data_IF_792702903467
#
_entry.id   IF_792702903467
#
_cell.length_a   1.000
_cell.length_b   1.000
_cell.length_c   1.000
_cell.angle_alpha   90.00
_cell.angle_beta   90.00
_cell.angle_gamma   90.00
#
_symmetry.space_group_name_H-M   'P 1'
#
loop_
_entity.id
_entity.type
_entity.pdbx_description
1 polymer ?
#
# COMPACT_ATOMS: atom_id res chain seq x y z
N UNK A 1 8.82 -18.45 -21.37
CA UNK A 1 7.57 -17.13 -21.26
C UNK A 1 8.00 -15.62 -21.21
N UNK A 2 7.25 -14.50 -21.15
CA UNK A 2 7.55 -13.05 -20.44
C UNK A 2 6.62 -12.82 -19.89
N UNK A 3 6.26 -12.42 -18.85
CA UNK A 3 4.68 -11.97 -17.85
C UNK A 3 4.72 -10.82 -18.56
N UNK A 4 3.65 -9.89 -18.36
CA UNK A 4 3.58 -8.73 -18.76
C UNK A 4 2.93 -8.03 -17.67
N UNK A 5 3.64 -7.19 -16.48
CA UNK A 5 3.33 -6.77 -15.62
C UNK A 5 2.83 -4.78 -15.50
N UNK A 6 2.46 -4.27 -15.55
CA UNK A 6 1.69 -3.07 -15.57
C UNK A 6 2.48 -2.63 -14.27
N UNK A 7 2.98 -1.14 -14.20
CA UNK A 7 3.01 -0.54 -12.94
C UNK A 7 3.08 0.99 -13.05
N UNK A 8 1.96 1.34 -11.83
CA UNK A 8 1.83 3.00 -11.91
C UNK A 8 1.01 3.17 -10.24
N UNK A 9 1.08 4.18 -10.43
CA UNK A 9 0.36 4.73 -8.97
C UNK A 9 0.21 6.09 -8.55
N UNK A 10 -0.17 6.61 -7.37
CA UNK A 10 0.06 8.03 -6.52
C UNK A 10 0.27 7.56 -5.19
N UNK A 11 1.37 8.79 -4.89
CA UNK A 11 1.75 8.79 -3.74
C UNK A 11 1.77 10.55 -3.15
N UNK A 12 0.78 10.10 -2.02
CA UNK A 12 0.63 11.46 -1.03
C UNK A 12 0.25 10.83 0.22
N UNK A 13 0.86 11.88 1.57
CA UNK A 13 -0.22 11.53 2.51
C UNK A 13 -0.43 12.91 2.42
N UNK A 14 -1.61 13.05 2.49
CA UNK A 14 -2.74 14.07 2.73
C UNK A 14 -3.54 14.64 4.01
N UNK A 15 -3.44 15.65 4.57
CA UNK A 15 -4.35 16.12 5.80
C UNK A 15 -5.46 16.37 5.57
N UNK A 16 -6.72 16.06 6.11
CA UNK A 16 -7.93 16.72 5.55
C UNK A 16 -8.05 18.14 7.06
N UNK A 17 -7.29 18.20 7.40
CA UNK A 17 -7.08 18.82 8.89
C UNK A 17 -6.14 20.01 8.21
N UNK A 18 -5.44 20.33 7.45
CA UNK A 18 -4.74 21.39 6.66
C UNK A 18 -5.22 22.26 5.69
N UNK A 19 -5.54 23.70 5.74
CA UNK A 19 -5.87 24.71 4.71
C UNK A 19 -5.05 24.50 3.27
N UNK A 20 -4.38 23.68 3.44
CA UNK A 20 -3.00 23.98 2.32
C UNK A 20 -4.11 22.79 1.26
N UNK A 21 -3.49 23.10 0.02
CA UNK A 21 -4.19 21.95 -1.19
C UNK A 21 -3.02 21.91 -2.13
N UNK A 22 -2.80 20.37 -2.37
CA UNK A 22 -1.93 20.14 -2.93
C UNK A 22 -2.30 19.99 -4.43
N UNK A 23 -1.94 20.56 -5.41
CA UNK A 23 -2.08 20.44 -6.78
C UNK A 23 -0.97 19.98 -7.54
N UNK A 24 -0.95 20.45 -8.76
CA UNK A 24 0.27 19.64 -9.94
C UNK A 24 2.04 20.16 -9.45
N UNK A 25 2.11 21.65 -8.78
CA UNK A 25 3.07 21.57 -8.51
C UNK A 25 3.94 21.05 -7.27
N UNK A 26 3.05 20.52 -6.48
CA UNK A 26 3.49 19.88 -5.24
C UNK A 26 3.83 18.52 -6.01
N UNK A 27 3.65 17.40 -7.10
CA UNK A 27 3.77 16.14 -7.87
C UNK A 27 4.80 16.38 -8.11
N UNK A 28 5.64 15.44 -8.42
CA UNK A 28 6.82 14.81 -9.70
C UNK A 28 6.17 13.58 -10.32
N UNK A 29 5.52 13.62 -11.89
CA UNK A 29 5.33 12.72 -11.99
C UNK A 29 6.27 12.40 -12.99
N UNK A 30 6.29 10.83 -12.90
CA UNK A 30 7.09 10.04 -13.85
C UNK A 30 6.47 8.96 -14.66
N UNK A 31 7.02 8.77 -15.92
CA UNK A 31 6.16 7.96 -17.13
C UNK A 31 7.03 6.73 -17.72
N UNK A 32 7.07 6.18 -18.51
CA UNK A 32 8.23 5.16 -19.58
C UNK A 32 9.07 5.08 -18.86
N UNK A 33 10.20 4.79 -19.25
CA UNK A 33 11.86 4.64 -18.96
C UNK A 33 12.13 5.37 -17.10
N UNK A 34 12.12 6.88 -17.09
CA UNK A 34 11.83 7.37 -16.05
C UNK A 34 11.16 6.38 -14.83
N UNK A 35 10.35 6.18 -14.74
CA UNK A 35 8.97 5.62 -14.05
C UNK A 35 9.52 3.81 -13.44
N UNK A 36 10.12 3.32 -14.86
CA UNK A 36 11.16 2.48 -14.24
C UNK A 36 12.36 2.84 -13.18
N UNK A 37 13.37 3.67 -13.85
CA UNK A 37 14.10 3.73 -13.18
C UNK A 37 13.78 4.34 -11.60
N UNK A 38 12.76 4.25 -11.19
CA UNK A 38 12.37 4.46 -9.91
C UNK A 38 12.50 3.35 -9.21
N UNK A 39 12.82 1.71 -9.53
CA UNK A 39 13.16 0.74 -9.09
C UNK A 39 14.08 0.01 -9.85
N UNK A 40 15.31 0.05 -8.83
CA UNK A 40 16.49 -0.18 -9.14
C UNK A 40 16.46 -2.13 -9.61
N UNK A 41 15.21 -2.63 -8.87
CA UNK A 41 15.61 -4.19 -8.74
C UNK A 41 14.87 -4.89 -10.18
N UNK A 42 13.86 -3.96 -10.99
CA UNK A 42 13.44 -4.31 -11.92
C UNK A 42 14.45 -5.06 -13.09
N UNK A 43 15.51 -4.61 -12.89
CA UNK A 43 16.94 -4.64 -13.79
C UNK A 43 17.51 -6.11 -13.54
N UNK A 44 16.58 -6.71 -12.39
CA UNK A 44 17.69 -8.36 -12.18
C UNK A 44 16.63 -9.07 -12.85
N UNK A 45 15.12 -8.84 -12.98
CA UNK A 45 14.33 -9.87 -13.85
C UNK A 45 13.95 -9.60 -15.54
N UNK A 46 14.49 -8.55 -16.12
CA UNK A 46 14.04 -8.13 -17.35
C UNK A 46 14.46 -9.07 -18.50
N UNK A 47 14.90 -10.35 -18.07
CA UNK A 47 15.08 -11.56 -19.25
C UNK A 47 13.34 -12.31 -19.56
N UNK A 48 12.73 -12.00 -17.82
CA UNK A 48 11.55 -12.68 -17.97
C UNK A 48 10.44 -11.85 -17.63
N UNK A 49 10.19 -10.74 -17.68
CA UNK A 49 9.04 -9.74 -17.69
C UNK A 49 9.56 -8.91 -18.85
N UNK A 50 8.11 -8.14 -19.49
CA UNK A 50 7.42 -7.18 -20.56
C UNK A 50 7.40 -6.67 -19.30
N UNK A 51 7.15 -5.25 -19.39
CA UNK A 51 6.94 -3.97 -18.40
C UNK A 51 6.54 -2.71 -19.14
N UNK A 52 4.82 -2.91 -18.42
CA UNK A 52 3.76 -1.65 -18.71
C UNK A 52 3.86 -0.42 -18.48
N UNK A 53 4.70 0.47 -18.26
CA UNK A 53 5.00 1.80 -17.07
C UNK A 53 3.65 2.39 -17.53
N UNK A 54 2.90 2.78 -16.86
CA UNK A 54 1.78 3.62 -16.81
C UNK A 54 2.23 4.97 -16.27
N UNK A 55 1.88 5.32 -14.90
CA UNK A 55 1.79 6.95 -14.82
C UNK A 55 2.09 6.68 -12.99
N UNK A 56 3.15 7.55 -12.51
CA UNK A 56 3.47 7.35 -11.19
C UNK A 56 3.55 9.21 -10.84
N UNK A 57 2.58 9.18 -9.62
CA UNK A 57 2.62 10.98 -9.06
C UNK A 57 3.21 10.75 -7.70
N UNK A 58 4.04 11.28 -7.38
CA UNK A 58 4.24 11.48 -6.01
C UNK A 58 4.84 13.12 -5.61
N UNK A 59 4.31 12.99 -4.32
CA UNK A 59 4.58 14.18 -3.68
C UNK A 59 4.82 13.98 -2.14
N UNK A 60 5.56 14.77 -1.41
CA UNK A 60 5.77 14.79 -0.28
C UNK A 60 4.26 14.93 0.44
N UNK A 61 4.26 15.09 2.12
CA UNK A 61 3.42 15.24 3.08
C UNK A 61 2.90 16.61 2.70
N UNK A 62 1.19 16.53 2.72
CA UNK A 62 0.59 17.81 2.23
C UNK A 62 -0.97 17.72 2.78
N UNK A 63 -1.94 18.53 1.91
CA UNK A 63 -3.27 18.67 2.01
C UNK A 63 -4.18 18.25 1.10
N UNK A 64 -5.03 18.11 1.50
CA UNK A 64 -6.12 17.39 0.30
C UNK A 64 -5.54 17.43 -1.30
N UNK A 65 -5.92 16.92 -2.12
CA UNK A 65 -5.35 16.97 -3.24
C UNK A 65 -6.65 17.32 -3.81
N UNK A 66 -5.88 18.72 -4.77
CA UNK A 66 -7.38 19.32 -5.70
C UNK A 66 -7.75 17.88 -6.92
N UNK A 67 -9.10 18.26 -6.97
CA UNK A 67 -9.92 17.87 -7.93
C UNK A 67 -9.47 18.00 -8.86
N UNK A 68 -9.03 19.09 -9.46
CA UNK A 68 -8.45 19.38 -10.94
C UNK A 68 -7.17 18.45 -11.31
N UNK A 69 -6.34 18.48 -10.30
CA UNK A 69 -5.26 17.76 -10.38
C UNK A 69 -5.01 16.20 -10.97
N UNK A 70 -6.34 15.43 -9.33
CA UNK A 70 -6.71 14.35 -9.65
C UNK A 70 -7.40 13.80 -11.20
N UNK A 71 -8.23 14.75 -11.45
CA UNK A 71 -8.86 14.15 -12.78
C UNK A 71 -7.94 14.39 -13.68
N UNK A 72 -7.34 14.90 -13.86
CA UNK A 72 -5.96 15.02 -14.78
C UNK A 72 -5.07 13.89 -14.55
N UNK A 73 -4.35 13.59 -13.86
CA UNK A 73 -3.78 11.99 -13.41
C UNK A 73 -4.55 11.11 -13.61
N UNK A 74 -5.94 10.99 -13.22
CA UNK A 74 -6.69 9.58 -13.24
C UNK A 74 -7.05 9.85 -14.64
N UNK A 75 -7.29 10.64 -15.31
CA UNK A 75 -8.09 10.60 -17.24
C UNK A 75 -6.45 10.12 -18.12
N UNK A 76 -5.00 9.97 -17.51
CA UNK A 76 -3.63 10.07 -17.61
C UNK A 76 -3.70 8.58 -17.46
N UNK A 77 -3.89 8.27 -16.23
CA UNK A 77 -3.17 7.20 -16.09
C UNK A 77 -4.28 5.74 -16.51
N UNK A 78 -5.74 6.02 -16.31
CA UNK A 78 -6.62 5.29 -17.62
C UNK A 78 -6.50 5.03 -18.54
N UNK A 79 -6.26 6.30 -19.34
CA UNK A 79 -5.54 5.86 -20.33
C UNK A 79 -4.93 5.65 -21.15
N UNK A 80 -4.02 5.04 -20.57
CA UNK A 80 -2.60 4.49 -20.79
C UNK A 80 -2.95 2.89 -20.42
N UNK A 81 -3.68 2.59 -19.08
CA UNK A 81 -4.26 1.40 -18.72
C UNK A 81 -5.14 0.60 -19.95
N UNK A 82 -6.08 1.61 -20.44
CA UNK A 82 -6.88 0.65 -21.28
C UNK A 82 -5.75 1.02 -22.70
N UNK A 83 -5.38 1.49 -23.25
CA UNK A 83 -4.55 1.31 -24.32
C UNK A 83 -3.70 0.03 -23.84
N UNK A 84 -2.58 -0.24 -22.47
CA UNK A 84 -2.40 -1.46 -22.53
C UNK A 84 -2.94 -2.62 -22.47
N UNK A 85 -4.33 -3.00 -21.76
CA UNK A 85 -5.33 -3.98 -21.99
C UNK A 85 -5.44 -4.25 -23.38
N UNK A 86 -5.81 -3.22 -24.24
CA UNK A 86 -6.18 -3.38 -25.71
C UNK A 86 -5.17 -4.18 -26.98
N UNK A 87 -4.10 -3.67 -26.01
CA UNK A 87 -2.79 -4.26 -26.53
C UNK A 87 -1.79 -5.64 -26.04
N UNK A 88 -2.48 -5.70 -24.98
CA UNK A 88 -2.02 -7.16 -24.13
C UNK A 88 -3.04 -8.14 -23.23
N UNK A 89 -2.72 -9.13 -22.80
CA UNK A 89 -3.22 -9.50 -21.79
C UNK A 89 -2.49 -9.12 -20.52
N UNK A 90 -2.55 -8.71 -19.36
CA UNK A 90 -1.97 -7.74 -18.45
C UNK A 90 -2.22 -9.51 -17.53
N UNK A 91 -0.87 -9.87 -16.85
CA UNK A 91 -0.43 -11.07 -16.21
C UNK A 91 -0.55 -10.48 -15.13
N UNK A 92 0.06 -9.22 -14.22
CA UNK A 92 0.13 -8.80 -13.03
C UNK A 92 0.32 -7.06 -13.06
N UNK A 93 0.03 -6.78 -12.28
CA UNK A 93 -0.06 -5.08 -11.70
C UNK A 93 0.71 -5.11 -10.65
N UNK A 94 1.53 -3.90 -10.25
CA UNK A 94 2.23 -3.39 -9.08
C UNK A 94 1.57 -2.10 -8.78
N UNK A 95 0.39 -1.64 -7.78
CA UNK A 95 -0.62 -0.51 -7.84
C UNK A 95 0.68 0.10 -6.76
N UNK A 96 1.21 0.82 -6.79
CA UNK A 96 2.10 1.67 -5.83
C UNK A 96 1.78 3.02 -5.44
N UNK A 97 1.19 2.95 -4.07
CA UNK A 97 0.44 4.31 -3.57
C UNK A 97 0.79 4.36 -2.21
N UNK A 98 0.42 5.33 -1.82
CA UNK A 98 0.50 5.73 -0.33
C UNK A 98 -0.11 5.11 1.12
N UNK A 99 -1.39 4.92 0.57
CA UNK A 99 -2.78 4.65 1.59
C UNK A 99 -3.09 5.79 1.98
N UNK A 100 -2.78 6.91 2.06
CA UNK A 100 -3.31 8.22 2.75
C UNK A 100 -3.85 9.46 2.17
N UNK A 101 -3.60 8.94 1.07
CA UNK A 101 -4.50 10.17 -0.13
C UNK A 101 -5.89 10.75 0.25
N UNK A 102 -6.23 12.04 0.06
CA UNK A 102 -7.38 12.47 0.36
C UNK A 102 -7.45 13.57 -0.82
N UNK A 103 -8.68 13.28 -1.52
CA UNK A 103 -9.44 14.23 -3.13
C UNK A 103 -10.62 14.88 -2.38
N UNK A 104 -10.23 16.49 -3.36
CA UNK A 104 -11.73 16.73 -2.74
C UNK A 104 -12.94 16.55 -3.18
N UNK A 105 -13.70 15.99 -2.61
CA UNK A 105 -15.35 15.62 -2.67
C UNK A 105 -15.08 13.83 -3.35
N UNK A 106 -14.05 12.98 -2.67
CA UNK A 106 -13.98 11.83 -3.20
C UNK A 106 -13.35 11.30 -1.93
N UNK A 107 -14.38 10.75 -1.55
CA UNK A 107 -13.97 9.45 -0.32
C UNK A 107 -13.76 8.31 -0.44
N UNK A 108 -11.98 7.57 0.29
CA UNK A 108 -11.50 6.39 -0.49
C UNK A 108 -10.92 6.16 -1.68
N UNK A 109 -10.38 7.54 -2.30
CA UNK A 109 -9.82 7.96 -3.76
C UNK A 109 -8.88 6.61 -4.04
N UNK A 110 -8.40 6.01 -3.08
CA UNK A 110 -7.33 5.09 -3.62
C UNK A 110 -7.91 3.26 -4.16
N UNK A 111 -9.18 3.04 -3.01
CA UNK A 111 -9.95 2.01 -3.08
C UNK A 111 -11.01 2.45 -4.49
N UNK A 112 -10.95 3.67 -4.72
CA UNK A 112 -12.15 3.70 -5.90
C UNK A 112 -10.89 3.58 -6.96
N UNK A 113 -9.82 3.69 -7.33
CA UNK A 113 -8.76 3.87 -8.55
C UNK A 113 -8.75 2.47 -8.48
N UNK A 114 -8.34 1.25 -7.66
CA UNK A 114 -8.23 0.16 -7.93
C UNK A 114 -9.54 -0.54 -8.11
N UNK A 115 -10.47 -0.21 -7.88
CA UNK A 115 -12.23 -1.24 -7.81
C UNK A 115 -11.93 -0.92 -9.30
N UNK A 116 -11.92 0.21 -9.95
CA UNK A 116 -11.86 0.73 -11.89
C UNK A 116 -10.70 -0.09 -12.33
N UNK A 117 -9.34 -0.27 -12.00
CA UNK A 117 -8.58 -0.85 -12.16
C UNK A 117 -8.95 -2.24 -12.85
N UNK A 118 -9.52 -2.89 -11.05
CA UNK A 118 -10.15 -3.96 -11.25
C UNK A 118 -11.21 -4.52 -13.18
N UNK A 119 -11.57 -3.60 -13.16
CA UNK A 119 -12.86 -3.38 -13.97
C UNK A 119 -12.06 -3.64 -15.35
N UNK A 120 -10.79 -2.68 -15.17
CA UNK A 120 -10.20 -2.78 -16.94
C UNK A 120 -9.31 -3.88 -17.08
N UNK A 121 -8.23 -4.85 -15.91
CA UNK A 121 -7.45 -5.50 -15.82
C UNK A 121 -8.33 -7.10 -16.34
N UNK A 122 -9.68 -7.23 -15.24
CA UNK A 122 -10.27 -7.82 -14.83
C UNK A 122 -9.51 -9.00 -13.95
N UNK A 123 -10.42 -10.12 -13.01
CA UNK A 123 -10.24 -11.04 -12.56
C UNK A 123 -8.78 -12.21 -12.48
N UNK A 124 -8.36 -12.01 -14.17
CA UNK A 124 -7.42 -12.71 -14.27
C UNK A 124 -6.14 -12.17 -14.22
N UNK A 125 -6.01 -10.64 -14.02
CA UNK A 125 -4.55 -10.16 -13.20
C UNK A 125 -4.81 -9.96 -11.73
N UNK A 126 -3.18 -10.71 -11.93
CA UNK A 126 -3.02 -10.71 -10.17
C UNK A 126 -2.33 -8.83 -9.97
N UNK A 127 -3.11 -8.06 -9.24
CA UNK A 127 -3.24 -7.04 -8.45
C UNK A 127 -2.04 -7.17 -7.49
N UNK A 128 -0.82 -6.34 -7.49
CA UNK A 128 0.23 -6.29 -5.92
C UNK A 128 -0.10 -4.89 -5.88
N UNK A 129 -0.19 -4.81 -4.30
CA UNK A 129 -0.51 -3.44 -3.63
C UNK A 129 0.46 -3.15 -2.90
N UNK A 130 1.37 -1.75 -3.03
CA UNK A 130 2.59 -1.79 -2.13
C UNK A 130 2.21 -0.29 -1.41
N UNK A 131 2.03 -0.15 -0.18
CA UNK A 131 2.19 0.89 0.47
C UNK A 131 2.64 1.44 1.81
N UNK A 132 2.81 3.13 1.91
CA UNK A 132 3.32 3.08 3.50
C UNK A 132 2.18 2.36 4.59
N UNK A 133 3.00 2.25 6.02
CA UNK A 133 2.63 1.33 7.05
C UNK A 133 1.48 2.72 7.25
N UNK A 134 1.20 3.88 7.36
CA UNK A 134 0.58 4.72 7.96
C UNK A 134 -0.59 4.63 6.92
N UNK A 135 -0.61 4.15 5.60
CA UNK A 135 -1.76 3.93 5.06
C UNK A 135 -2.94 3.45 5.37
N UNK A 136 -4.70 3.47 4.96
CA UNK A 136 -5.68 2.76 5.27
C UNK A 136 -5.67 1.36 4.76
N UNK A 137 -6.12 0.86 4.79
CA UNK A 137 -6.49 -0.41 3.70
C UNK A 137 -8.46 -0.84 4.20
N UNK A 138 -8.44 0.49 3.32
CA UNK A 138 -10.50 0.09 3.13
C UNK A 138 -10.95 -0.98 2.34
N UNK A 139 -11.94 -1.46 2.77
CA UNK A 139 -12.97 -2.77 2.06
C UNK A 139 -12.48 -2.59 0.62
N UNK A 140 -12.78 -1.47 -0.18
CA UNK A 140 -12.63 -1.66 -1.68
C UNK A 140 -11.13 -2.02 -2.24
N UNK A 141 -9.63 -1.03 -1.34
CA UNK A 141 -8.83 -1.89 -1.59
C UNK A 141 -8.32 -2.82 -1.28
N UNK A 142 -8.76 -3.39 -0.78
CA UNK A 142 -8.44 -5.17 0.03
C UNK A 142 -9.09 -6.33 -1.08
N UNK A 143 -10.30 -6.13 -1.48
CA UNK A 143 -11.26 -6.92 -2.44
C UNK A 143 -10.61 -6.27 -3.38
N UNK A 144 -9.99 -5.51 -4.12
CA UNK A 144 -9.52 -5.42 -5.41
C UNK A 144 -8.15 -5.96 -5.93
N UNK A 145 -6.98 -5.53 -4.56
CA UNK A 145 -5.47 -6.21 -4.65
C UNK A 145 -5.70 -7.53 -4.73
N UNK A 146 -5.09 -8.34 -4.89
CA UNK A 146 -4.82 -9.82 -4.86
C UNK A 146 -3.80 -9.95 -3.74
N UNK A 147 -2.52 -9.17 -3.63
CA UNK A 147 -1.61 -9.08 -2.44
C UNK A 147 -1.31 -7.56 -2.15
N UNK A 148 -1.15 -7.63 -0.78
CA UNK A 148 -1.11 -6.35 -0.20
C UNK A 148 0.12 -6.43 1.10
N UNK A 149 1.18 -4.98 0.45
CA UNK A 149 2.21 -5.57 1.76
C UNK A 149 2.39 -3.51 2.00
N UNK A 150 3.25 -3.74 2.95
CA UNK A 150 3.65 -1.70 3.65
C UNK A 150 4.63 -2.08 4.36
N UNK A 151 5.12 -0.70 4.34
CA UNK A 151 6.55 -0.95 4.90
C UNK A 151 6.57 -1.45 6.59
N UNK A 152 7.65 -2.06 6.75
CA UNK A 152 7.98 -2.35 8.05
C UNK A 152 8.68 -1.77 9.14
N UNK A 153 9.04 -0.79 8.77
CA UNK A 153 10.48 0.41 9.38
C UNK A 153 9.54 1.74 9.65
N UNK A 154 9.36 2.07 10.86
CA UNK A 154 9.07 3.74 10.64
C UNK A 154 10.26 4.34 11.89
N UNK A 155 11.31 5.21 11.62
CA UNK A 155 11.33 5.85 9.90
C UNK A 155 11.22 5.03 8.82
N UNK A 156 10.60 5.03 7.77
CA UNK A 156 10.90 4.28 6.39
C UNK A 156 12.46 4.71 5.97
N UNK A 157 12.84 3.11 6.47
CA UNK A 157 14.29 3.23 5.45
C UNK A 157 13.89 1.74 5.02
N UNK A 158 13.33 1.19 4.25
CA UNK A 158 12.62 -0.24 3.77
C UNK A 158 11.65 0.23 2.94
N UNK A 159 12.13 1.15 2.31
CA UNK A 159 11.13 1.84 1.05
C UNK A 159 11.20 0.83 -0.08
N UNK A 160 12.50 0.41 -0.55
CA UNK A 160 13.01 0.00 -1.88
C UNK A 160 12.56 -1.53 -1.61
N UNK A 161 12.51 -2.19 -0.46
CA UNK A 161 12.67 -3.72 0.05
C UNK A 161 11.00 -3.68 -0.04
N UNK A 162 10.45 -3.03 0.52
CA UNK A 162 9.12 -3.14 0.80
C UNK A 162 7.93 -3.17 -1.11
N UNK A 163 8.56 -2.39 -1.98
CA UNK A 163 8.72 -2.53 -3.16
C UNK A 163 9.14 -3.82 -3.92
N UNK A 164 9.85 -4.37 -3.69
CA UNK A 164 11.04 -5.08 -4.02
C UNK A 164 9.77 -6.79 -3.82
N UNK A 165 9.76 -6.64 -2.77
CA UNK A 165 8.99 -8.03 -1.78
C UNK A 165 7.55 -7.66 -2.58
N UNK A 166 7.19 -6.94 -2.82
CA UNK A 166 5.29 -6.63 -3.30
C UNK A 166 5.17 -7.23 -4.97
N UNK A 167 6.45 -7.10 -5.45
CA UNK A 167 6.67 -7.67 -6.82
C UNK A 167 7.13 -8.87 -6.62
N UNK A 168 7.97 -9.37 -5.82
CA UNK A 168 8.21 -10.73 -5.57
C UNK A 168 7.14 -11.53 -5.17
N UNK A 169 6.28 -11.09 -4.48
CA UNK A 169 5.16 -12.00 -4.50
C UNK A 169 4.47 -12.15 -5.50
N UNK A 170 4.06 -11.04 -6.15
CA UNK A 170 3.35 -11.00 -7.20
C UNK A 170 4.41 -12.38 -8.52
N UNK A 171 5.23 -11.95 -8.38
CA UNK A 171 6.28 -13.23 -9.59
C UNK A 171 5.95 -15.07 -8.99
N UNK A 172 5.71 -14.71 -7.32
CA UNK A 172 5.17 -16.30 -6.80
C UNK A 172 4.04 -16.33 -7.25
N UNK A 173 3.21 -15.30 -7.21
CA UNK A 173 1.99 -15.84 -7.12
C UNK A 173 1.52 -16.28 -8.52
N UNK A 174 1.72 -15.33 -9.43
CA UNK A 174 1.74 -15.67 -10.72
C UNK A 174 2.08 -17.28 -11.04
N UNK A 175 3.44 -17.37 -10.49
CA UNK A 175 4.08 -18.61 -11.43
C UNK A 175 3.34 -19.75 -10.92
N UNK A 176 3.05 -19.96 -9.59
CA UNK A 176 2.57 -21.30 -8.24
C UNK A 176 1.70 -20.99 -7.69
N UNK A 177 1.09 -19.80 -7.70
CA UNK A 177 0.18 -20.41 -5.67
C UNK A 177 -1.60 -19.63 -6.15
N UNK A 178 -1.41 -18.97 -7.05
CA UNK A 178 -2.49 -18.29 -7.94
C UNK A 178 -4.47 -18.51 -7.88
N UNK A 179 -4.31 -20.17 -7.93
CA UNK A 179 -5.70 -20.52 -7.64
C UNK A 179 -5.90 -21.23 -5.80
N UNK A 180 -4.87 -20.78 -5.17
CA UNK A 180 -4.35 -20.91 -3.90
C UNK A 180 -4.45 -19.91 -2.73
N UNK A 181 -4.25 -18.90 -3.71
CA UNK A 181 -4.43 -17.64 -3.12
C UNK A 181 -5.77 -17.28 -1.79
N UNK A 182 -5.19 -16.77 -0.87
CA UNK A 182 -5.83 -16.69 0.19
C UNK A 182 -5.64 -15.52 1.12
N UNK A 183 -6.18 -14.44 1.73
CA UNK A 183 -5.97 -13.32 2.49
C UNK A 183 -6.88 -12.90 3.48
N UNK A 184 -6.74 -13.02 4.66
CA UNK A 184 -7.59 -12.49 6.06
C UNK A 184 -6.98 -10.64 6.45
N UNK A 185 -8.33 -9.64 5.91
CA UNK A 185 -8.19 -8.66 6.51
C UNK A 185 -8.74 -8.77 8.23
N UNK A 186 -8.11 -7.90 9.37
CA UNK A 186 -8.72 -7.75 10.53
C UNK A 186 -8.30 -5.89 11.03
N UNK A 187 -9.55 -5.33 10.71
CA UNK A 187 -9.58 -4.15 11.26
C UNK A 187 -9.54 -3.81 12.38
N UNK A 188 -8.89 -2.86 13.44
CA UNK A 188 -8.34 -2.56 14.47
C UNK A 188 -8.86 -1.15 15.03
N UNK A 189 -9.48 -1.14 16.03
CA UNK A 189 -9.70 0.68 16.16
C UNK A 189 -9.17 1.13 16.73
N UNK A 190 -8.19 1.04 15.80
CA UNK A 190 -6.36 2.23 16.84
C UNK A 190 -6.94 3.27 15.56
N UNK A 191 -6.35 4.05 16.20
CA UNK A 191 -6.43 5.63 15.35
C UNK A 191 -4.92 6.44 16.06
N UNK A 192 -3.36 6.15 15.61
CA UNK A 192 -2.42 6.71 16.36
C UNK A 192 -1.74 7.60 15.71
N UNK A 193 -0.80 8.85 16.12
CA UNK A 193 -0.70 9.65 15.16
C UNK A 193 1.32 8.48 14.85
N UNK A 194 1.58 9.14 13.43
CA UNK A 194 2.85 8.39 13.09
C UNK A 194 4.35 8.98 14.11
N UNK A 195 4.17 9.94 14.87
CA UNK A 195 4.82 10.16 15.68
C UNK A 195 4.94 9.35 16.96
N UNK A 196 3.89 8.50 17.02
CA UNK A 196 3.79 7.37 18.67
C UNK A 196 4.46 6.30 17.44
N UNK A 197 4.55 6.29 16.47
CA UNK A 197 4.43 4.30 16.05
C UNK A 197 5.27 4.13 15.69
N UNK A 198 6.62 4.43 15.75
CA UNK A 198 8.40 4.11 15.63
C UNK A 198 8.09 2.23 16.11
N UNK A 199 8.96 2.15 14.70
CA UNK A 199 9.52 0.48 14.67
C UNK A 199 10.91 0.20 15.63
N UNK A 200 11.12 1.39 15.90
CA UNK A 200 12.35 1.09 16.68
C UNK A 200 12.52 0.95 18.23
N UNK A 201 11.35 1.47 18.69
CA UNK A 201 11.03 1.14 19.92
C UNK A 201 9.85 0.17 20.37
N UNK A 202 9.76 -0.17 21.73
CA UNK A 202 8.80 -0.48 22.10
C UNK A 202 7.24 0.03 22.21
N UNK A 203 6.33 -0.55 22.09
CA UNK A 203 5.83 -1.56 21.61
C UNK A 203 5.67 -1.83 20.37
N UNK A 204 6.20 -1.04 18.84
CA UNK A 204 6.42 -1.21 17.40
C UNK A 204 7.74 -1.92 17.31
N UNK A 205 8.79 -2.19 18.13
CA UNK A 205 9.67 -3.03 17.44
C UNK A 205 9.26 -4.77 18.09
N UNK A 206 8.82 -4.64 19.06
CA UNK A 206 8.17 -6.46 19.40
C UNK A 206 7.13 -6.33 18.47
N UNK A 207 6.17 -5.75 18.14
CA UNK A 207 5.11 -5.97 17.13
C UNK A 207 5.68 -6.64 15.58
N UNK A 208 6.50 -5.21 15.15
CA UNK A 208 6.64 -5.56 13.53
C UNK A 208 7.78 -6.92 13.91
N UNK A 209 8.74 -7.14 14.39
CA UNK A 209 8.93 -8.32 14.88
C UNK A 209 8.15 -9.49 14.50
N UNK A 210 7.19 -9.39 14.60
CA UNK A 210 6.40 -10.63 14.60
C UNK A 210 6.12 -10.93 12.96
N UNK A 211 6.16 -9.72 12.29
CA UNK A 211 5.76 -10.26 10.75
C UNK A 211 6.67 -11.40 9.97
N UNK A 212 7.82 -11.05 10.72
CA UNK A 212 9.46 -12.44 10.45
C UNK A 212 8.63 -13.81 10.41
N UNK A 213 8.30 -13.88 11.86
CA UNK A 213 8.17 -14.85 12.45
C UNK A 213 7.10 -15.52 11.66
N UNK A 214 6.14 -14.81 11.47
CA UNK A 214 5.25 -15.32 10.35
C UNK A 214 4.84 -15.85 8.90
N UNK A 215 5.96 -14.57 8.56
CA UNK A 215 5.85 -15.02 6.91
C UNK A 215 7.11 -16.05 6.68
N UNK A 216 7.58 -16.37 7.94
CA UNK A 216 8.74 -18.04 7.80
C UNK A 216 7.72 -19.24 7.64
N UNK A 217 6.18 -18.92 8.17
CA UNK A 217 5.83 -20.64 8.06
C UNK A 217 5.46 -21.07 7.06
N UNK A 218 5.33 -22.35 6.60
CA UNK A 218 4.88 -22.77 5.09
C UNK A 218 3.11 -22.64 5.29
N UNK A 219 3.19 -22.15 3.83
CA UNK A 219 1.63 -21.57 3.68
C UNK A 219 1.15 -19.96 3.84
N UNK A 220 2.27 -19.12 4.34
CA UNK A 220 2.20 -17.88 4.26
C UNK A 220 2.94 -17.49 3.34
N UNK A 221 2.45 -16.31 2.09
CA UNK A 221 3.48 -15.28 1.64
C UNK A 221 3.63 -14.09 2.33
N UNK A 222 2.78 -13.54 2.94
CA UNK A 222 3.27 -12.06 3.71
C UNK A 222 2.17 -11.78 4.83
N UNK A 223 2.59 -11.20 5.55
CA UNK A 223 1.64 -10.41 6.88
C UNK A 223 2.46 -9.03 7.11
N UNK A 224 1.28 -8.02 6.59
CA UNK A 224 1.89 -6.43 7.11
C UNK A 224 1.00 -6.07 8.01
N UNK A 225 1.20 -4.99 8.42
CA UNK A 225 0.34 -3.76 9.83
C UNK A 225 0.59 -2.68 9.03
N UNK A 226 -0.92 -1.99 9.12
CA UNK A 226 -1.22 -0.49 8.94
C UNK A 226 -1.42 -0.21 9.81
N UNK A 227 -0.24 0.91 10.43
CA UNK A 227 -0.88 1.71 11.40
C UNK A 227 -2.25 2.64 11.47
N UNK A 228 -2.66 3.16 10.26
CA UNK A 228 -3.64 4.07 10.12
C UNK A 228 -3.08 5.22 9.95
N UNK A 229 -3.85 6.35 9.28
CA UNK A 229 -3.73 7.86 9.49
C UNK A 229 -4.76 8.40 9.75
N UNK A 230 -4.07 8.98 11.13
CA UNK A 230 -5.09 10.22 12.07
C UNK A 230 -5.72 11.31 11.23
N UNK A 231 -4.60 11.29 10.42
CA UNK A 231 -5.07 12.75 9.93
C UNK A 231 -5.97 13.45 8.76
N UNK A 232 -6.48 12.32 8.34
CA UNK A 232 -7.76 12.46 7.70
C UNK A 232 -9.09 12.00 8.17
N UNK A 233 -10.19 12.80 7.98
CA UNK A 233 -11.40 12.73 8.43
C UNK A 233 -12.35 11.75 7.34
N UNK A 234 -11.98 10.01 7.74
CA UNK A 234 -12.41 9.26 6.71
C UNK A 234 -13.00 7.86 7.37
N UNK A 235 -14.05 7.01 6.98
CA UNK A 235 -14.33 6.11 7.73
C UNK A 235 -13.51 4.86 7.55
N UNK A 236 -12.52 5.21 6.87
CA UNK A 236 -11.10 3.89 6.21
C UNK A 236 -10.20 4.40 7.07
N UNK A 237 -10.39 5.23 8.40
CA UNK A 237 -8.94 5.90 8.74
C UNK A 237 -9.35 5.26 10.20
N UNK A 238 -8.30 3.31 9.94
CA UNK A 238 -8.03 2.95 11.47
C UNK A 238 -6.54 2.01 11.34
N UNK A 239 -6.68 1.42 11.82
CA UNK A 239 -5.05 0.22 12.31
C UNK A 239 -5.99 -1.20 11.35
N UNK A 240 -4.91 -1.68 10.60
CA UNK A 240 -5.46 -2.88 9.99
C UNK A 240 -4.38 -3.85 9.88
N UNK A 241 -4.53 -5.25 9.79
CA UNK A 241 -3.27 -6.42 9.74
C UNK A 241 -3.73 -7.38 8.48
N UNK A 242 -3.04 -7.55 7.78
CA UNK A 242 -3.67 -8.29 6.54
C UNK A 242 -2.13 -9.54 6.58
N UNK A 243 -2.85 -10.90 6.31
CA UNK A 243 -1.97 -12.03 6.24
C UNK A 243 -2.29 -12.38 4.80
N UNK A 244 -1.38 -12.97 4.01
CA UNK A 244 -1.57 -13.56 2.69
C UNK A 244 -1.26 -15.22 2.76
N UNK A 245 -1.37 -15.68 2.03
CA UNK A 245 -0.99 -17.28 2.09
C UNK A 245 -1.88 -18.34 1.24
N UNK A 246 -1.64 -19.37 1.29
CA UNK A 246 -2.48 -20.46 0.38
C UNK A 246 -2.74 -21.78 0.98
N UNK A 247 -2.47 -21.36 2.72
CA UNK A 247 -3.33 -22.44 4.21
C UNK A 247 -4.52 -21.28 4.28
N UNK A 248 -5.49 -21.68 4.46
CA UNK A 248 -6.88 -21.05 4.90
C UNK A 248 -6.91 -20.54 6.61
N UNK A 249 -6.62 -21.33 6.90
CA UNK A 249 -6.95 -21.96 8.32
C UNK A 249 -5.81 -21.23 9.18
N UNK A 250 -4.24 -20.94 8.74
CA UNK A 250 -3.07 -20.49 8.76
C UNK A 250 -3.54 -18.93 8.62
N UNK A 251 -3.81 -18.40 7.59
CA UNK A 251 -3.84 -17.54 7.32
C UNK A 251 -4.58 -16.49 8.40
N UNK A 252 -5.95 -17.45 8.04
CA UNK A 252 -7.04 -16.68 9.28
C UNK A 252 -6.55 -16.59 11.59
N UNK A 253 -5.67 -17.78 10.92
CA UNK A 253 -5.09 -17.74 12.73
C UNK A 253 -4.11 -16.73 13.40
N UNK A 254 -2.96 -16.63 12.08
CA UNK A 254 -2.37 -15.21 11.86
C UNK A 254 -2.85 -13.75 12.39
N UNK A 255 -3.83 -13.83 11.13
CA UNK A 255 -4.49 -12.55 11.23
C UNK A 255 -5.13 -11.82 12.45
N UNK A 256 -5.67 -13.28 12.97
CA UNK A 256 -6.40 -13.00 14.53
C UNK A 256 -5.79 -12.70 15.39
N UNK A 257 -4.32 -13.58 15.24
CA UNK A 257 -3.29 -13.47 16.61
C UNK A 257 -2.80 -12.43 16.68
N UNK A 258 -2.25 -11.76 15.01
CA UNK A 258 -1.58 -10.33 15.26
C UNK A 258 -2.09 -9.24 15.82
N UNK A 259 -3.17 -9.54 14.98
CA UNK A 259 -4.27 -8.45 15.40
C UNK A 259 -5.31 -8.33 17.26
N UNK A 260 -4.92 -9.23 17.52
CA UNK A 260 -5.07 -9.32 19.08
C UNK A 260 -4.00 -8.89 19.80
N UNK A 261 -2.94 -9.35 19.75
CA UNK A 261 -1.65 -8.76 19.99
C UNK A 261 -1.51 -6.79 19.80
N UNK A 262 -1.58 -6.17 18.35
CA UNK A 262 -1.39 -4.93 18.25
C UNK A 262 -2.69 -4.55 18.93
N UNK A 263 -3.92 -5.16 19.39
CA UNK A 263 -5.02 -4.50 19.92
C UNK A 263 -4.51 -4.17 21.49
N UNK A 264 -3.85 -5.25 22.25
CA UNK A 264 -3.57 -5.12 23.14
C UNK A 264 -2.43 -4.49 24.22
N UNK A 265 -1.34 -3.90 23.12
CA UNK A 265 -0.40 -3.18 23.21
C UNK A 265 -0.72 -1.70 23.05
N UNK A 266 -1.56 -1.37 22.09
CA UNK A 266 -2.05 -0.34 21.84
C UNK A 266 -1.91 0.84 22.88
N UNK A 267 -2.24 1.24 24.27
CA UNK A 267 -2.18 1.83 24.82
C UNK A 267 -0.69 2.23 25.25
N UNK A 268 0.09 1.19 24.85
CA UNK A 268 1.93 1.69 25.14
C UNK A 268 2.78 2.48 23.89
N UNK A 269 1.87 2.60 23.09
CA UNK A 269 2.98 3.74 21.81
C UNK A 269 2.59 5.11 22.74
N UNK A 270 3.73 5.54 22.22
CA UNK A 270 4.41 6.80 22.86
C UNK A 270 5.02 7.26 21.83
N UNK A 271 5.20 9.30 22.12
CA UNK A 271 6.07 9.70 21.56
C UNK A 271 7.58 9.08 21.73
N UNK A 272 8.08 8.97 20.82
CA UNK A 272 9.86 8.50 20.77
C UNK A 272 10.61 10.07 21.16
N UNK A 273 10.42 11.28 20.77
CA UNK A 273 10.80 12.68 21.46
C UNK A 273 10.50 13.05 22.63
N UNK A 274 11.33 13.77 23.24
CA UNK A 274 10.52 14.34 24.33
C UNK A 274 9.12 15.54 24.19
N UNK A 275 8.18 15.54 25.05
CA UNK A 275 6.86 16.21 24.54
C UNK A 275 6.95 17.33 26.15
N UNK A 276 6.84 18.87 25.44
CA UNK A 276 6.43 19.24 26.54
C UNK A 276 4.57 19.41 26.52
N UNK A 277 4.24 19.79 28.25
CA UNK A 277 2.80 19.77 28.71
C UNK A 277 1.92 20.47 27.93
N UNK A 278 1.27 20.33 27.74
CA UNK A 278 -0.39 21.70 26.98
C UNK A 278 0.25 22.94 27.90
N UNK A 279 0.52 22.86 29.44
CA UNK A 279 0.15 23.92 30.00
C UNK A 279 1.81 25.10 30.20
N UNK A 280 2.55 24.51 29.14
CA UNK A 280 3.55 25.22 29.02
C UNK A 280 4.39 25.78 28.39
N UNK A 281 3.09 26.43 27.14
CA UNK A 281 3.01 27.12 26.59
C UNK A 281 2.61 28.76 26.92
#
# INVERSE_FOLDING_TARGET
>A
MSYKIAIGGIHIESSTFTPYISDEKDFKIKTGQELLNSYPWLEDFNSDIEWIPLIYARAIPGGIVSKDFYNSWHTAFFSLLKKAVSEHQIDGMIFDVHGAMSVEGIMDVEGAILEEVREFVGQDTVISTTMDLHGNVSDKLFYSSDLLTCHRTAPHIDTIETKKRAFENLIRVLKYERNKLVRAKVDIPILLPGEKTSTEVEPGKGLYAKLDEICNKDGIIDASIWMGFPWADQPRCHAAVVVTGTDRRLVKLESEKLAKKFWRIRDGFNFVGPVADTDYA
#
